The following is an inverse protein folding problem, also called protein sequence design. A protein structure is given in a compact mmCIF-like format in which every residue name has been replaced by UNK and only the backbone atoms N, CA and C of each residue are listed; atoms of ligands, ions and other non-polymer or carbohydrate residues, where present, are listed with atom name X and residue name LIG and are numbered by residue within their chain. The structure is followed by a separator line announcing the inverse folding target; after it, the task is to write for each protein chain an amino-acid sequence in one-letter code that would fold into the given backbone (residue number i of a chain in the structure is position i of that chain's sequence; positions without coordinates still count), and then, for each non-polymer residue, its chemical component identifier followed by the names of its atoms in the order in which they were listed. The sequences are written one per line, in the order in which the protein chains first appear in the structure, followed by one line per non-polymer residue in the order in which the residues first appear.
data_IF_289792216679
#
_entry.id   IF_289792216679
#
_cell.length_a   1.000
_cell.length_b   1.000
_cell.length_c   1.000
_cell.angle_alpha   90.00
_cell.angle_beta   90.00
_cell.angle_gamma   90.00
#
_symmetry.space_group_name_H-M   'P 1'
#
loop_
_entity.id
_entity.type
_entity.pdbx_description
1 polymer ?
#
# COMPACT_ATOMS: atom_id res chain seq x y z
N UNK A 1 2.01 -8.62 38.03
CA UNK A 1 2.06 -8.13 36.27
C UNK A 1 2.15 -6.61 35.70
N UNK A 2 3.04 -5.63 35.29
CA UNK A 2 2.92 -4.87 34.79
C UNK A 2 2.12 -4.74 33.43
N UNK A 3 1.06 -3.36 33.50
CA UNK A 3 -0.05 -3.63 32.53
C UNK A 3 0.77 -3.31 30.76
N UNK A 4 0.54 -4.09 30.10
CA UNK A 4 0.62 -3.71 29.13
C UNK A 4 0.18 -2.30 27.97
N UNK A 5 1.22 -1.68 27.78
CA UNK A 5 0.81 -0.43 27.43
C UNK A 5 -0.73 -0.64 26.71
N UNK A 6 -1.41 0.70 26.37
CA UNK A 6 -2.35 0.49 25.39
C UNK A 6 -2.17 0.28 24.07
N UNK A 7 -1.06 1.06 23.85
CA UNK A 7 -0.83 1.01 22.12
C UNK A 7 0.23 -0.07 21.39
N UNK A 8 0.32 -0.88 22.82
CA UNK A 8 0.50 -2.19 22.44
C UNK A 8 -0.17 -3.26 22.03
N UNK A 9 -1.27 -3.21 22.76
CA UNK A 9 -2.07 -3.74 22.85
C UNK A 9 -2.94 -3.35 21.42
N UNK A 10 -2.81 -2.24 21.28
CA UNK A 10 -4.15 -1.18 19.71
C UNK A 10 -3.38 -2.24 18.67
N UNK A 11 -1.77 -1.79 18.87
CA UNK A 11 -1.01 -2.94 17.92
C UNK A 11 -0.83 -3.62 17.38
N UNK A 12 -1.22 -4.44 18.39
CA UNK A 12 -1.71 -6.39 18.07
C UNK A 12 -2.73 -6.75 17.50
N UNK A 13 -3.56 -5.51 18.02
CA UNK A 13 -5.23 -6.22 17.83
C UNK A 13 -4.95 -5.44 16.17
N UNK A 14 -4.17 -4.20 15.71
CA UNK A 14 -4.51 -4.06 14.33
C UNK A 14 -3.93 -5.64 13.41
N UNK A 15 -2.78 -5.41 14.16
CA UNK A 15 -1.60 -6.60 13.20
C UNK A 15 -2.56 -7.63 12.73
N UNK A 16 -3.19 -8.38 14.32
CA UNK A 16 -3.96 -9.94 14.03
C UNK A 16 -5.27 -9.21 13.48
N UNK A 17 -6.47 -8.46 12.94
CA UNK A 17 -7.18 -7.96 12.18
C UNK A 17 -7.08 -8.15 11.01
N UNK A 18 -5.81 -7.15 10.39
CA UNK A 18 -5.37 -7.46 8.93
C UNK A 18 -4.69 -8.63 8.86
N UNK A 19 -3.86 -9.90 9.62
CA UNK A 19 -3.64 -10.52 9.45
C UNK A 19 -4.47 -11.57 9.24
N UNK A 20 -6.19 -11.42 9.56
CA UNK A 20 -7.34 -12.17 9.32
C UNK A 20 -7.79 -11.97 8.15
N UNK A 21 -8.21 -10.26 7.60
CA UNK A 21 -8.54 -9.72 6.33
C UNK A 21 -7.86 -10.81 5.36
N UNK A 22 -6.30 -10.42 5.20
CA UNK A 22 -5.17 -11.34 4.65
C UNK A 22 -5.69 -12.17 4.46
N UNK A 23 -5.70 -13.07 5.41
CA UNK A 23 -6.28 -14.95 5.18
C UNK A 23 -7.28 -15.03 4.50
N UNK A 24 -8.72 -14.06 4.45
CA UNK A 24 -9.82 -13.87 4.11
C UNK A 24 -9.56 -13.87 2.50
N UNK A 25 -9.05 -12.70 1.93
CA UNK A 25 -9.01 -12.02 0.74
C UNK A 25 -8.11 -13.01 -0.03
N UNK A 26 -7.09 -13.80 0.35
CA UNK A 26 -6.37 -14.86 -0.01
C UNK A 26 -7.44 -16.30 -0.53
N UNK A 27 -8.43 -16.72 0.22
CA UNK A 27 -9.21 -17.38 0.53
C UNK A 27 -10.20 -16.99 -0.74
N UNK A 28 -10.74 -15.80 -1.37
CA UNK A 28 -11.77 -15.36 -2.21
C UNK A 28 -11.24 -15.74 -3.65
N UNK A 29 -12.13 -15.78 -4.40
CA UNK A 29 -11.77 -16.04 -5.68
C UNK A 29 -11.06 -14.62 -6.42
N UNK A 30 -10.66 -14.89 -7.77
CA UNK A 30 -10.39 -13.70 -8.34
C UNK A 30 -11.13 -12.98 -8.97
N UNK A 31 -11.40 -11.74 -8.65
CA UNK A 31 -12.48 -10.80 -8.93
C UNK A 31 -12.65 -9.46 -8.74
N UNK A 32 -13.77 -9.14 -8.14
CA UNK A 32 -13.98 -7.37 -7.65
C UNK A 32 -14.35 -7.41 -6.10
N UNK A 33 -14.00 -6.65 -5.32
CA UNK A 33 -14.46 -6.41 -4.08
C UNK A 33 -16.05 -4.94 -4.21
N UNK A 34 -16.69 -5.00 -3.78
CA UNK A 34 -17.57 -3.95 -3.34
C UNK A 34 -17.91 -3.81 -1.98
N UNK A 35 -18.60 -2.59 -1.28
CA UNK A 35 -18.75 -2.22 -0.25
C UNK A 35 -19.72 -3.34 0.69
N UNK A 36 -20.01 -4.40 -0.44
CA UNK A 36 -21.13 -5.52 0.45
C UNK A 36 -20.10 -6.50 1.55
N UNK A 37 -18.58 -6.54 1.17
CA UNK A 37 -17.67 -7.01 1.95
C UNK A 37 -17.96 -6.01 3.27
N UNK A 38 -17.93 -6.72 4.43
CA UNK A 38 -18.30 -5.65 5.91
C UNK A 38 -17.09 -5.41 6.63
N UNK A 39 -16.41 -5.74 6.46
CA UNK A 39 -14.70 -5.13 7.15
C UNK A 39 -13.90 -3.97 5.63
N UNK A 40 -14.07 -3.88 4.35
CA UNK A 40 -14.11 -3.11 3.95
C UNK A 40 -14.75 -2.17 3.12
N UNK A 41 -14.34 -0.74 3.62
CA UNK A 41 -14.55 0.35 3.29
C UNK A 41 -13.92 1.05 1.83
N UNK A 42 -14.92 0.76 0.70
CA UNK A 42 -14.46 1.59 -0.38
C UNK A 42 -14.74 2.76 -1.36
N UNK A 43 -14.12 3.92 -1.36
CA UNK A 43 -14.43 5.16 -1.68
C UNK A 43 -13.72 5.57 -2.94
N UNK A 44 -14.09 6.07 -3.90
CA UNK A 44 -13.73 6.55 -5.01
C UNK A 44 -12.60 7.72 -4.88
N UNK A 45 -11.78 7.91 -5.61
CA UNK A 45 -10.57 9.04 -5.80
C UNK A 45 -10.65 9.92 -7.23
N UNK A 46 -10.27 10.90 -7.01
CA UNK A 46 -9.99 12.09 -8.13
C UNK A 46 -8.50 11.21 -8.86
N UNK A 47 -8.27 10.79 -9.66
CA UNK A 47 -6.89 10.35 -10.34
C UNK A 47 -6.07 11.78 -10.47
N UNK A 48 -6.44 12.82 -10.69
CA UNK A 48 -5.97 14.52 -11.21
C UNK A 48 -5.50 14.92 -9.97
N UNK A 49 -6.12 14.48 -8.77
CA UNK A 49 -6.27 15.63 -7.53
C UNK A 49 -6.08 14.69 -6.40
N UNK A 50 -6.43 14.03 -6.92
CA UNK A 50 -5.93 12.78 -5.33
C UNK A 50 -7.29 13.20 -4.24
N UNK A 51 -8.63 13.94 -4.66
CA UNK A 51 -9.65 13.90 -4.07
C UNK A 51 -10.50 13.15 -3.54
N UNK A 52 -10.71 12.65 -2.58
CA UNK A 52 -11.31 11.88 -2.01
C UNK A 52 -12.87 11.83 -1.18
N UNK A 53 -13.59 11.31 -0.45
CA UNK A 53 -14.87 11.44 0.31
C UNK A 53 -13.93 12.24 1.65
N UNK A 54 -14.36 13.33 1.95
CA UNK A 54 -14.03 14.02 3.43
C UNK A 54 -13.54 13.42 4.38
N UNK A 55 -14.48 12.13 4.90
CA UNK A 55 -14.76 11.10 5.80
C UNK A 55 -13.66 10.24 6.26
N UNK A 56 -12.89 10.30 4.66
CA UNK A 56 -11.42 9.59 4.88
C UNK A 56 -10.07 10.33 5.33
N UNK A 57 -9.26 9.69 5.87
CA UNK A 57 -7.81 10.50 5.86
C UNK A 57 -7.38 10.30 4.37
N UNK A 58 -6.63 11.57 4.02
CA UNK A 58 -5.90 11.38 2.64
C UNK A 58 -4.35 11.60 3.07
N UNK A 59 -4.00 10.04 3.40
CA UNK A 59 -2.62 10.04 3.36
C UNK A 59 -1.78 10.46 2.56
N UNK A 60 -2.21 10.37 1.37
CA UNK A 60 -1.48 10.63 -0.28
C UNK A 60 -1.70 11.69 -0.82
N UNK A 61 -1.11 12.38 -1.64
CA UNK A 61 -1.86 13.45 -2.54
C UNK A 61 -0.42 13.16 -3.66
N UNK A 62 -1.04 13.75 -5.14
CA UNK A 62 0.00 13.87 -5.74
C UNK A 62 0.47 14.83 -5.68
N UNK A 63 2.17 14.45 -6.21
CA UNK A 63 2.86 15.84 -6.10
C UNK A 63 2.73 16.61 -7.40
N UNK A 64 2.44 17.80 -7.40
CA UNK A 64 1.52 18.85 -8.47
C UNK A 64 2.71 19.44 -9.12
N UNK A 65 3.99 19.79 -7.59
CA UNK A 65 5.12 20.57 -8.40
C UNK A 65 6.06 19.91 -8.99
N UNK A 66 5.96 18.50 -8.90
CA UNK A 66 7.07 17.57 -9.46
C UNK A 66 7.20 18.13 -10.88
N UNK A 67 9.20 17.57 -10.84
CA UNK A 67 9.42 18.02 -12.16
C UNK A 67 9.85 16.92 -13.22
N UNK A 68 8.88 15.77 -12.76
CA UNK A 68 8.52 14.43 -13.40
C UNK A 68 7.52 14.54 -14.18
N UNK A 69 7.97 15.00 -15.44
CA UNK A 69 7.02 15.19 -16.53
C UNK A 69 7.50 14.95 -17.97
N UNK A 70 6.41 14.57 -18.80
CA UNK A 70 6.92 14.24 -20.41
C UNK A 70 7.72 15.33 -20.80
N UNK A 71 7.08 16.60 -20.65
CA UNK A 71 7.62 17.67 -21.01
C UNK A 71 8.98 18.31 -20.81
N UNK A 72 9.21 18.00 -19.36
CA UNK A 72 10.56 17.82 -18.87
C UNK A 72 11.85 16.97 -19.20
N UNK A 73 11.38 15.82 -19.84
CA UNK A 73 12.34 14.94 -20.60
C UNK A 73 12.93 15.23 -21.93
N UNK A 74 13.92 14.27 -22.31
CA UNK A 74 14.49 14.97 -23.70
C UNK A 74 13.39 13.42 -24.33
N UNK A 75 12.51 13.09 -24.17
CA UNK A 75 12.21 11.87 -24.74
C UNK A 75 10.82 12.11 -26.04
N UNK A 76 10.37 12.06 -27.08
CA UNK A 76 9.39 12.07 -27.68
C UNK A 76 8.03 11.38 -27.56
N UNK A 77 7.40 11.47 -26.74
CA UNK A 77 5.77 10.65 -26.94
C UNK A 77 5.56 10.10 -28.33
N UNK A 78 5.73 10.89 -29.02
CA UNK A 78 5.36 10.74 -30.83
C UNK A 78 5.63 10.01 -31.39
N UNK A 79 7.25 9.81 -30.63
CA UNK A 79 8.70 8.90 -31.32
C UNK A 79 8.66 7.06 -30.79
N UNK A 80 8.05 6.17 -31.58
CA UNK A 80 8.35 4.60 -31.21
C UNK A 80 9.45 3.95 -30.67
N UNK A 81 10.49 4.69 -30.82
CA UNK A 81 12.05 4.24 -30.61
C UNK A 81 12.22 5.20 -29.16
N UNK A 82 11.58 6.32 -28.39
CA UNK A 82 11.86 6.87 -27.56
C UNK A 82 10.64 6.35 -26.37
N UNK A 83 9.21 6.09 -27.01
CA UNK A 83 8.46 5.59 -25.72
C UNK A 83 7.82 4.18 -26.80
N UNK A 84 8.33 3.11 -26.22
CA UNK A 84 8.15 2.07 -26.23
C UNK A 84 5.98 1.65 -26.20
N UNK A 85 5.73 2.34 -25.20
CA UNK A 85 3.97 2.30 -25.38
C UNK A 85 3.50 2.81 -26.93
N UNK A 86 4.08 4.06 -26.93
CA UNK A 86 3.20 4.57 -28.54
C UNK A 86 3.83 3.49 -29.54
N UNK A 87 4.66 3.06 -29.63
CA UNK A 87 4.72 1.62 -30.51
C UNK A 87 3.84 0.66 -30.27
N UNK A 88 3.59 0.21 -29.80
CA UNK A 88 3.05 -0.82 -28.70
C UNK A 88 1.79 -0.39 -29.34
N UNK A 89 0.82 0.81 -28.77
CA UNK A 89 -0.24 1.40 -29.51
C UNK A 89 -0.50 1.30 -30.73
N UNK A 90 0.31 1.62 -32.13
CA UNK A 90 0.54 1.82 -32.91
C UNK A 90 0.38 0.19 -34.04
N UNK A 91 0.50 -1.00 -33.43
CA UNK A 91 1.26 -2.17 -33.40
C UNK A 91 -0.34 -2.93 -32.89
N UNK A 92 -1.00 -2.43 -32.29
CA UNK A 92 -2.14 -3.21 -31.38
C UNK A 92 -2.98 -3.99 -32.42
N UNK A 93 -3.33 -3.38 -33.58
CA UNK A 93 -4.21 -4.12 -34.91
C UNK A 93 -3.27 -5.02 -35.40
N UNK A 94 -2.00 -5.23 -35.41
CA UNK A 94 -1.25 -6.36 -36.06
C UNK A 94 -1.29 -7.44 -35.32
N UNK A 95 -1.71 -8.83 -35.20
CA UNK A 95 -2.19 -9.56 -35.20
C UNK A 95 -0.88 -10.30 -34.29
N UNK A 96 -0.02 -9.48 -33.49
CA UNK A 96 1.49 -9.68 -33.15
C UNK A 96 1.38 -9.00 -31.99
N UNK A 97 0.97 -8.48 -31.59
CA UNK A 97 0.80 -7.81 -30.38
C UNK A 97 -0.68 -8.09 -29.56
N UNK A 98 -0.37 -9.05 -28.36
CA UNK A 98 -0.96 -9.55 -27.78
C UNK A 98 -1.96 -8.31 -26.76
N UNK A 99 -2.85 -8.01 -26.57
CA UNK A 99 -3.57 -6.53 -26.06
C UNK A 99 -2.74 -7.23 -24.46
N UNK A 100 -2.82 -7.91 -24.14
CA UNK A 100 -2.15 -8.79 -22.37
C UNK A 100 -0.74 -7.59 -22.16
N UNK A 101 -0.39 -7.62 -23.20
CA UNK A 101 1.38 -7.01 -22.81
C UNK A 101 1.45 -5.48 -23.21
N UNK A 102 -0.01 -4.73 -23.22
CA UNK A 102 0.32 -3.45 -23.60
C UNK A 102 0.29 -2.73 -21.93
N UNK A 103 -0.07 -3.21 -21.06
CA UNK A 103 -0.01 -2.86 -19.56
C UNK A 103 1.89 -2.73 -19.26
N UNK A 104 2.68 -3.39 -20.17
CA UNK A 104 4.03 -3.83 -19.62
C UNK A 104 4.55 -2.92 -20.16
N UNK A 105 4.28 -2.39 -21.38
CA UNK A 105 4.85 -1.63 -22.58
C UNK A 105 4.65 -0.07 -21.86
N UNK A 106 3.51 0.06 -21.01
CA UNK A 106 3.34 1.46 -20.37
C UNK A 106 3.56 1.58 -19.22
N UNK A 107 3.94 0.41 -18.63
CA UNK A 107 5.29 0.25 -17.15
C UNK A 107 6.58 1.23 -17.77
N UNK A 108 6.55 0.35 -18.78
CA UNK A 108 8.32 0.56 -19.30
C UNK A 108 8.59 2.30 -19.89
N UNK A 109 7.11 2.29 -20.58
CA UNK A 109 7.22 4.05 -20.70
C UNK A 109 7.11 4.83 -19.31
N UNK A 110 6.48 4.72 -18.67
CA UNK A 110 6.38 5.45 -17.16
C UNK A 110 8.04 5.11 -16.49
N UNK A 111 8.29 4.13 -16.49
CA UNK A 111 10.06 3.93 -16.21
C UNK A 111 10.62 4.57 -16.66
N UNK A 112 10.65 4.73 -17.92
CA UNK A 112 11.89 5.44 -19.18
C UNK A 112 11.43 7.28 -18.59
N UNK A 113 10.41 7.21 -18.44
CA UNK A 113 10.41 9.11 -18.14
C UNK A 113 10.37 9.35 -16.67
N UNK A 114 10.40 8.50 -15.87
CA UNK A 114 10.59 8.89 -14.11
C UNK A 114 11.93 9.00 -14.80
N UNK A 115 12.82 7.96 -15.11
CA UNK A 115 14.45 7.80 -14.98
C UNK A 115 14.97 9.01 -16.02
N UNK A 116 13.88 9.54 -17.12
CA UNK A 116 15.26 10.21 -17.89
C UNK A 116 14.62 11.84 -17.23
N UNK A 117 13.56 12.36 -16.55
CA UNK A 117 13.10 13.40 -15.43
C UNK A 117 14.42 13.75 -15.34
N UNK A 118 14.58 15.02 -14.87
CA UNK A 118 15.60 15.86 -13.77
C UNK A 118 15.15 15.26 -12.60
N UNK A 119 16.19 15.28 -11.76
CA UNK A 119 16.45 14.49 -10.40
C UNK A 119 15.86 13.00 -10.45
N UNK A 120 15.18 12.27 -11.49
CA UNK A 120 14.22 10.91 -11.72
C UNK A 120 15.04 9.77 -11.34
N UNK A 121 16.32 10.00 -11.95
CA UNK A 121 17.29 9.13 -11.49
C UNK A 121 17.78 8.63 -9.56
N UNK A 122 17.46 9.97 -8.92
CA UNK A 122 17.69 10.08 -7.94
C UNK A 122 16.39 9.57 -6.80
N UNK A 123 16.37 8.81 -6.36
CA UNK A 123 14.90 8.59 -5.30
C UNK A 123 14.60 10.05 -4.18
N UNK A 124 13.41 10.66 -4.24
CA UNK A 124 13.53 11.45 -3.41
C UNK A 124 13.99 11.17 -2.06
N UNK A 125 14.41 12.38 -1.18
CA UNK A 125 15.53 12.30 0.07
C UNK A 125 14.59 11.49 1.47
N UNK A 126 13.02 11.51 1.06
CA UNK A 126 12.32 11.14 1.72
C UNK A 126 11.57 9.69 1.59
N UNK A 127 12.10 9.14 0.60
CA UNK A 127 11.84 7.26 0.11
C UNK A 127 13.08 6.90 0.17
N UNK A 128 12.67 5.43 0.67
CA UNK A 128 14.02 4.34 0.67
C UNK A 128 13.35 3.32 -0.46
N UNK A 129 14.20 2.40 -1.51
CA UNK A 129 13.44 1.42 -2.43
C UNK A 129 13.90 0.01 -1.09
N UNK A 130 12.77 -0.70 -1.41
CA UNK A 130 13.19 -1.79 -0.75
C UNK A 130 13.70 -3.04 -1.75
N UNK A 131 14.42 -3.48 -0.97
CA UNK A 131 15.53 -4.37 -1.91
C UNK A 131 15.05 -6.17 -1.94
N UNK A 132 14.37 -6.13 -2.99
CA UNK A 132 13.26 -7.54 -3.53
C UNK A 132 14.49 -8.50 -2.45
N UNK A 133 15.77 -8.42 -2.41
CA UNK A 133 16.69 -9.71 -2.52
C UNK A 133 16.37 -10.10 -0.51
N UNK A 134 15.75 -9.02 -0.20
CA UNK A 134 16.03 -9.09 1.41
C UNK A 134 14.74 -9.22 1.86
N UNK A 135 13.83 -8.96 1.28
CA UNK A 135 12.06 -9.31 1.04
C UNK A 135 11.45 -10.05 0.44
N UNK A 136 12.12 -11.03 -0.05
CA UNK A 136 11.64 -11.88 -1.41
C UNK A 136 10.24 -12.35 -0.97
N UNK A 137 9.64 -12.62 0.74
CA UNK A 137 8.46 -12.50 1.09
C UNK A 137 7.49 -11.85 0.53
N UNK A 138 7.21 -10.82 0.04
CA UNK A 138 6.76 -9.57 -0.15
C UNK A 138 6.62 -9.20 -1.33
N UNK A 139 7.76 -9.55 -2.24
CA UNK A 139 7.99 -9.55 -3.81
C UNK A 139 7.13 -10.20 -4.48
N UNK A 140 7.49 -12.42 -4.10
CA UNK A 140 7.32 -13.35 -4.61
C UNK A 140 5.62 -13.06 -4.88
N UNK A 141 5.33 -13.25 -6.03
CA UNK A 141 3.62 -13.62 -6.42
C UNK A 141 3.47 -14.88 -7.16
N UNK A 142 3.09 -15.75 -6.07
CA UNK A 142 2.64 -17.22 -6.72
C UNK A 142 1.58 -17.13 -6.33
N UNK A 143 0.80 -15.94 -6.24
CA UNK A 143 -0.63 -15.96 -5.70
C UNK A 143 -1.48 -16.49 -7.24
N UNK A 144 -2.66 -16.90 -6.45
CA UNK A 144 -3.47 -17.60 -7.54
C UNK A 144 -4.64 -15.98 -8.70
N UNK A 145 -4.19 -14.81 -7.82
CA UNK A 145 -4.93 -13.54 -7.92
C UNK A 145 -4.29 -12.85 -9.00
N UNK A 146 -2.98 -13.45 -9.69
CA UNK A 146 -2.61 -13.00 -10.74
C UNK A 146 -1.33 -11.56 -10.87
N UNK A 147 -1.06 -11.16 -10.06
CA UNK A 147 0.11 -9.73 -10.21
C UNK A 147 1.05 -10.09 -9.86
N UNK A 148 2.25 -9.12 -9.98
CA UNK A 148 3.41 -9.13 -9.91
C UNK A 148 4.07 -7.92 -9.47
N UNK A 149 4.65 -7.90 -8.52
CA UNK A 149 5.26 -6.56 -7.51
C UNK A 149 6.51 -6.26 -8.03
N UNK A 150 6.57 -5.07 -8.85
CA UNK A 150 7.80 -4.53 -9.70
C UNK A 150 8.68 -3.61 -8.85
N UNK A 151 8.12 -3.18 -8.02
CA UNK A 151 8.69 -2.04 -7.14
C UNK A 151 7.87 -1.72 -5.55
N UNK A 152 8.69 -1.72 -4.44
CA UNK A 152 8.10 -0.86 -3.55
C UNK A 152 9.17 -0.06 -2.86
N UNK A 153 8.37 1.06 -1.69
CA UNK A 153 9.65 2.12 -1.54
C UNK A 153 8.86 2.32 -0.24
N UNK A 154 9.51 2.70 1.18
CA UNK A 154 8.93 3.34 2.16
C UNK A 154 9.63 4.86 2.88
N UNK A 155 8.54 5.24 3.46
CA UNK A 155 9.06 6.75 3.94
C UNK A 155 10.30 6.73 4.72
N UNK A 156 11.59 7.50 4.81
CA UNK A 156 12.56 7.74 5.90
C UNK A 156 12.82 8.77 6.69
N UNK A 157 11.60 9.63 6.93
CA UNK A 157 11.01 10.83 7.69
C UNK A 157 11.35 10.41 8.82
N UNK A 158 11.61 9.61 9.15
CA UNK A 158 11.27 8.63 10.56
C UNK A 158 9.99 9.00 11.14
N UNK A 159 9.24 10.00 10.77
CA UNK A 159 7.89 10.00 11.40
C UNK A 159 6.54 9.34 10.91
N UNK A 160 6.74 9.07 9.73
CA UNK A 160 5.92 8.83 8.97
C UNK A 160 5.79 7.36 8.62
N UNK A 161 4.91 5.98 8.54
CA UNK A 161 5.04 4.62 7.62
C UNK A 161 4.35 4.88 6.37
N UNK A 162 4.91 5.55 5.60
CA UNK A 162 4.12 5.52 4.61
C UNK A 162 4.86 4.24 3.58
N UNK A 163 3.88 3.58 2.78
CA UNK A 163 4.67 2.61 1.81
C UNK A 163 3.92 2.80 0.33
N UNK A 164 4.96 2.56 -0.53
CA UNK A 164 4.14 2.72 -2.04
C UNK A 164 4.75 1.28 -2.51
N UNK A 165 3.96 0.78 -3.45
CA UNK A 165 3.91 -0.29 -4.03
C UNK A 165 3.73 -0.14 -5.70
N UNK A 166 4.61 -0.46 -6.74
CA UNK A 166 4.16 -0.74 -8.11
C UNK A 166 3.92 -1.97 -8.73
N UNK A 167 2.64 -2.48 -9.11
CA UNK A 167 2.70 -3.76 -9.48
C UNK A 167 1.92 -4.02 -10.98
N UNK A 168 1.92 -4.69 -11.36
CA UNK A 168 1.65 -5.43 -12.81
C UNK A 168 0.38 -6.60 -12.39
N UNK A 169 -0.22 -6.22 -13.38
CA UNK A 169 -1.70 -7.67 -13.42
C UNK A 169 -1.87 -7.85 -14.70
N UNK A 170 -2.15 -9.40 -14.86
CA UNK A 170 -2.17 -9.96 -16.00
C UNK A 170 -3.66 -9.69 -16.41
N UNK A 171 -4.69 -9.45 -15.64
CA UNK A 171 -6.14 -9.58 -15.61
C UNK A 171 -7.06 -8.85 -14.75
N UNK A 172 -7.91 -8.05 -15.81
CA UNK A 172 -8.40 -7.00 -14.97
C UNK A 172 -10.12 -7.22 -15.05
N UNK A 173 -10.54 -8.13 -13.80
CA UNK A 173 -11.69 -8.18 -13.72
C UNK A 173 -13.32 -7.36 -13.72
N UNK A 174 -12.41 -5.88 -13.41
CA UNK A 174 -13.40 -4.59 -13.12
C UNK A 174 -12.79 -3.44 -13.80
N UNK A 175 -13.34 -2.47 -14.53
CA UNK A 175 -12.74 -1.17 -14.87
C UNK A 175 -12.73 -0.30 -13.52
N UNK A 176 -14.15 -0.53 -13.00
CA UNK A 176 -14.56 0.76 -11.45
C UNK A 176 -14.14 0.33 -10.19
N UNK A 177 -14.48 -0.97 -10.05
CA UNK A 177 -13.82 -1.81 -8.90
C UNK A 177 -12.33 -2.06 -8.67
N UNK A 178 -11.96 -2.22 -7.36
CA UNK A 178 -10.54 -3.10 -6.92
C UNK A 178 -10.74 -3.96 -7.10
N UNK A 179 -9.86 -5.05 -7.71
CA UNK A 179 -9.67 -6.53 -8.02
C UNK A 179 -9.12 -6.74 -6.14
N UNK A 180 -9.43 -8.10 -6.10
CA UNK A 180 -9.03 -8.57 -4.74
C UNK A 180 -7.62 -9.23 -4.84
N UNK A 181 -6.81 -9.21 -5.71
CA UNK A 181 -5.41 -9.09 -6.01
C UNK A 181 -4.72 -7.66 -5.60
N UNK A 182 -5.16 -6.78 -5.94
CA UNK A 182 -4.83 -5.59 -5.50
C UNK A 182 -5.03 -5.23 -3.79
N UNK A 183 -6.04 -5.82 -3.43
CA UNK A 183 -6.17 -5.73 -2.34
C UNK A 183 -5.23 -6.69 -1.00
N UNK A 184 -5.27 -7.87 -1.76
CA UNK A 184 -4.04 -8.65 -1.49
C UNK A 184 -2.83 -8.27 -1.12
N UNK A 185 -2.13 -7.58 -2.40
CA UNK A 185 -1.01 -6.86 -2.00
C UNK A 185 -0.92 -5.80 -0.88
N UNK A 186 -2.13 -4.70 -1.23
CA UNK A 186 -2.11 -3.89 -0.48
C UNK A 186 -1.98 -4.85 1.00
N UNK A 187 -2.69 -5.82 1.35
CA UNK A 187 -2.89 -6.46 2.95
C UNK A 187 -1.30 -6.81 2.88
N UNK A 188 -0.78 -7.29 2.86
CA UNK A 188 0.26 -8.25 2.54
C UNK A 188 1.82 -6.79 2.96
N UNK A 189 1.14 -5.70 2.12
CA UNK A 189 2.83 -4.55 2.61
C UNK A 189 2.17 -4.30 3.65
N UNK A 190 1.02 -3.99 4.22
CA UNK A 190 0.54 -3.01 5.57
C UNK A 190 1.31 -4.07 6.17
N UNK A 191 1.05 -5.20 6.35
CA UNK A 191 2.01 -6.30 7.68
C UNK A 191 3.70 -6.59 7.28
N UNK A 192 3.91 -6.08 6.45
CA UNK A 192 5.27 -6.08 5.94
C UNK A 192 5.25 -5.23 7.33
N UNK A 193 4.94 -3.76 7.09
CA UNK A 193 4.67 -2.65 7.50
C UNK A 193 5.14 -3.14 9.37
N UNK A 194 3.90 -3.24 9.95
CA UNK A 194 3.90 -3.84 11.06
C UNK A 194 5.20 -5.07 11.83
N UNK A 195 5.71 -5.69 10.64
CA UNK A 195 6.84 -7.08 11.09
C UNK A 195 8.20 -5.79 11.19
N UNK A 196 8.38 -5.07 10.30
CA UNK A 196 9.56 -4.38 10.26
C UNK A 196 9.56 -3.50 11.99
N UNK A 197 8.70 -2.60 11.79
CA UNK A 197 8.55 -1.69 12.82
C UNK A 197 8.46 -2.86 14.19
N UNK A 198 7.78 -3.83 14.53
CA UNK A 198 8.07 -4.91 15.85
C UNK A 198 9.40 -5.43 15.85
N UNK A 199 10.47 -5.62 14.72
CA UNK A 199 12.17 -5.98 15.15
C UNK A 199 12.24 -4.76 15.45
N UNK A 200 12.53 -3.50 14.98
CA UNK A 200 13.10 -2.33 15.68
C UNK A 200 12.62 -1.56 16.88
N UNK A 201 11.10 -1.91 17.44
CA UNK A 201 11.26 -1.95 19.15
C UNK A 201 11.62 -3.01 19.84
N UNK A 202 11.81 -4.55 19.31
CA UNK A 202 12.59 -5.76 20.15
C UNK A 202 14.15 -4.88 20.34
N UNK A 203 14.50 -4.47 19.48
CA UNK A 203 15.73 -4.57 19.36
C UNK A 203 16.42 -3.13 19.98
N UNK A 204 16.37 -1.82 19.24
CA UNK A 204 16.95 -0.87 19.90
C UNK A 204 16.17 0.24 20.23
N UNK A 205 14.82 0.53 20.11
CA UNK A 205 14.18 1.58 20.37
C UNK A 205 12.94 2.18 21.68
N UNK A 206 13.25 2.02 22.69
CA UNK A 206 11.89 1.90 23.91
C UNK A 206 11.86 3.96 23.57
N UNK A 207 12.43 4.46 22.90
CA UNK A 207 12.20 5.87 23.06
C UNK A 207 11.80 6.82 21.12
N UNK A 208 11.48 6.22 20.61
CA UNK A 208 10.87 6.13 19.08
C UNK A 208 9.40 6.15 19.77
N UNK A 209 8.51 6.90 18.91
CA UNK A 209 7.45 7.36 18.81
C UNK A 209 6.90 5.64 18.14
N UNK A 210 5.93 5.00 18.63
CA UNK A 210 5.28 3.80 17.71
C UNK A 210 4.34 4.03 16.87
N UNK A 211 5.20 3.61 15.37
CA UNK A 211 3.79 3.63 13.95
C UNK A 211 3.17 2.90 14.72
N UNK A 212 1.86 3.60 14.59
CA UNK A 212 0.47 3.02 14.55
C UNK A 212 -0.51 2.53 13.22
N UNK A 213 0.19 3.67 12.72
CA UNK A 213 -0.57 2.79 10.95
C UNK A 213 0.34 3.22 9.87
N UNK A 214 0.14 1.99 8.86
CA UNK A 214 1.24 1.78 7.56
C UNK A 214 0.57 1.83 6.69
N UNK A 215 0.03 3.51 6.38
CA UNK A 215 -0.47 3.52 5.36
C UNK A 215 0.04 3.29 3.59
N UNK A 216 -0.57 2.50 2.85
CA UNK A 216 -0.20 2.06 1.82
C UNK A 216 -0.72 2.42 -0.21
N UNK A 217 -0.05 2.91 -0.78
CA UNK A 217 0.01 3.35 -1.53
C UNK A 217 -0.09 1.90 -2.80
N UNK A 218 -0.82 1.76 -4.03
CA UNK A 218 -0.56 0.87 -4.89
C UNK A 218 -0.76 1.91 -6.06
N UNK A 219 0.07 2.00 -7.25
CA UNK A 219 0.06 2.05 -8.69
C UNK A 219 -0.14 0.60 -9.45
N UNK A 220 -0.97 0.16 -10.05
CA UNK A 220 -2.06 -0.81 -10.64
C UNK A 220 -1.54 -0.83 -11.98
N UNK A 221 -0.39 -1.35 -12.95
CA UNK A 221 -0.60 -1.41 -14.06
C UNK A 221 -1.35 -3.00 -14.46
N UNK A 222 -3.01 -2.45 -14.94
CA UNK A 222 -3.84 -3.54 -15.58
C UNK A 222 -3.66 -3.58 -17.22
N UNK A 223 -4.37 -4.96 -17.56
CA UNK A 223 -3.95 -5.15 -18.91
C UNK A 223 -5.30 -4.08 -19.88
N UNK A 224 -4.79 -4.13 -21.31
CA UNK A 224 -5.32 -3.23 -22.28
C UNK A 224 -4.89 -1.58 -21.79
N UNK A 225 -3.75 -1.62 -21.35
CA UNK A 225 -3.09 -0.21 -20.79
C UNK A 225 -3.84 0.58 -20.02
N UNK A 226 -3.83 -0.22 -19.16
CA UNK A 226 -4.75 0.59 -17.88
C UNK A 226 -4.14 0.83 -16.54
N UNK A 227 -4.39 2.02 -15.80
CA UNK A 227 -4.04 2.38 -14.49
C UNK A 227 -4.87 2.58 -13.41
N UNK A 228 -4.33 1.78 -12.22
CA UNK A 228 -5.53 2.47 -11.00
C UNK A 228 -4.74 2.45 -10.02
N UNK A 229 -4.90 3.71 -9.44
CA UNK A 229 -3.88 4.36 -8.32
C UNK A 229 -4.92 3.95 -6.97
N UNK A 230 -4.41 3.05 -5.76
CA UNK A 230 -5.03 2.87 -4.81
C UNK A 230 -4.42 3.47 -3.21
N UNK A 231 -4.80 3.86 -2.38
CA UNK A 231 -4.13 3.52 -1.23
C UNK A 231 -5.19 3.35 -0.02
N UNK A 232 -4.30 3.01 1.12
CA UNK A 232 -5.36 3.00 2.20
C UNK A 232 -4.82 2.65 3.80
N UNK A 233 -5.53 2.38 4.66
CA UNK A 233 -5.39 2.64 6.04
C UNK A 233 -5.92 1.62 6.64
N UNK A 234 -5.69 1.41 7.93
CA UNK A 234 -6.76 0.64 8.65
C UNK A 234 -7.19 1.72 10.20
N UNK A 235 -8.74 1.63 9.83
CA UNK A 235 -9.05 2.00 11.08
C UNK A 235 -10.63 1.72 11.66
N UNK A 236 -9.81 1.49 13.19
CA UNK A 236 -10.60 1.35 14.03
C UNK A 236 -11.29 -0.48 13.91
N UNK A 237 -11.18 -1.18 13.12
CA UNK A 237 -11.62 -2.00 12.90
C UNK A 237 -12.09 -2.56 11.09
N UNK A 238 -12.07 -1.76 10.26
CA UNK A 238 -12.02 -1.86 8.82
C UNK A 238 -10.81 -1.21 7.82
N UNK A 239 -10.93 -1.54 6.95
CA UNK A 239 -10.14 -1.30 5.69
C UNK A 239 -10.65 -0.23 4.96
N UNK A 240 -10.01 1.50 5.33
CA UNK A 240 -10.72 1.90 4.24
C UNK A 240 -9.55 1.92 2.88
N UNK A 241 -10.33 1.79 1.87
CA UNK A 241 -9.73 1.88 0.74
C UNK A 241 -9.71 2.82 -0.20
N UNK A 242 -9.02 4.07 -0.59
CA UNK A 242 -9.79 4.83 -1.59
C UNK A 242 -8.79 4.48 -2.86
N UNK A 243 -9.74 4.79 -4.09
CA UNK A 243 -8.95 4.15 -5.90
C UNK A 243 -10.06 4.77 -6.86
N UNK A 244 -8.91 5.51 -7.87
CA UNK A 244 -9.64 5.49 -9.09
C UNK A 244 -10.29 5.02 -9.39
N UNK A 245 -10.67 5.20 -10.44
CA UNK A 245 -11.03 3.95 -11.77
C UNK A 245 -10.16 3.70 -12.53
N UNK A 246 -10.18 2.70 -13.54
CA UNK A 246 -8.85 2.21 -14.47
C UNK A 246 -8.56 2.91 -15.14
N UNK A 247 -8.01 3.61 -14.98
CA UNK A 247 -7.93 4.83 -16.25
C UNK A 247 -6.92 4.18 -17.83
N UNK A 248 -7.66 4.24 -19.01
CA UNK A 248 -7.10 3.90 -20.21
C UNK A 248 -5.99 4.87 -20.73
N UNK A 249 -5.25 4.51 -20.52
CA UNK A 249 -4.14 5.12 -21.19
C UNK A 249 -3.76 5.19 -22.99
N UNK A 250 -4.68 4.23 -23.24
CA UNK A 250 -4.52 4.24 -24.94
C UNK A 250 -5.69 5.07 -25.35
N UNK A 251 -5.72 5.94 -25.01
CA UNK A 251 -5.96 7.60 -25.41
C UNK A 251 -5.69 8.70 -25.81
N UNK A 252 -6.67 9.87 -26.24
CA UNK A 252 -5.83 11.04 -26.70
C UNK A 252 -4.94 11.88 -25.86
N UNK A 253 -5.33 11.35 -24.31
CA UNK A 253 -4.59 12.29 -23.16
C UNK A 253 -3.87 11.37 -22.87
N UNK A 254 -3.21 11.00 -23.32
CA UNK A 254 -2.30 10.04 -22.86
C UNK A 254 -0.84 10.50 -22.48
N UNK A 255 -0.29 11.78 -22.65
CA UNK A 255 0.53 12.26 -22.01
C UNK A 255 0.22 13.32 -20.67
N UNK A 256 -0.95 13.84 -20.48
CA UNK A 256 -1.59 14.17 -19.70
C UNK A 256 -1.77 13.39 -18.41
N UNK A 257 -2.28 12.05 -19.16
CA UNK A 257 -2.12 11.11 -18.17
C UNK A 257 -0.91 10.69 -17.00
N UNK A 258 0.52 10.02 -18.18
CA UNK A 258 1.29 10.16 -17.76
C UNK A 258 2.15 10.58 -17.20
N UNK A 259 1.74 12.33 -17.10
CA UNK A 259 2.33 13.73 -16.28
C UNK A 259 1.91 13.24 -14.71
N UNK A 260 0.12 13.18 -15.06
CA UNK A 260 -0.16 12.99 -13.57
C UNK A 260 0.16 11.59 -12.64
N UNK A 261 0.54 10.51 -13.82
CA UNK A 261 0.97 9.20 -13.18
C UNK A 261 2.34 9.14 -12.22
N UNK A 262 3.30 10.11 -13.19
CA UNK A 262 4.54 10.83 -12.37
C UNK A 262 4.34 11.14 -11.16
N UNK A 263 3.43 11.91 -11.13
CA UNK A 263 2.71 13.30 -9.71
C UNK A 263 2.30 11.90 -8.65
N UNK A 264 1.73 10.93 -8.75
CA UNK A 264 2.11 9.82 -7.86
C UNK A 264 2.66 8.78 -7.71
N UNK A 265 4.40 8.82 -8.89
CA UNK A 265 5.30 8.17 -8.48
C UNK A 265 6.15 8.23 -7.51
N UNK A 266 5.85 9.93 -6.79
CA UNK A 266 6.17 9.86 -5.30
C UNK A 266 5.35 11.03 -5.02
N UNK A 267 4.35 10.70 -4.43
CA UNK A 267 3.24 11.72 -3.64
C UNK A 267 3.79 12.04 -2.79
N UNK A 268 3.11 13.66 -2.01
CA UNK A 268 3.23 13.91 -0.74
C UNK A 268 2.78 13.14 0.18
N UNK A 269 3.04 12.61 1.25
CA UNK A 269 2.66 11.92 2.57
C UNK A 269 2.33 12.99 3.53
N UNK A 270 1.20 12.83 3.79
CA UNK A 270 0.27 13.46 4.87
C UNK A 270 0.20 12.87 5.90
N UNK A 271 -1.07 13.49 7.25
CA UNK A 271 -0.95 11.90 8.60
C UNK A 271 0.03 12.09 9.35
N UNK A 272 -0.38 11.90 10.84
CA UNK A 272 1.04 11.50 11.57
C UNK A 272 0.65 10.39 11.66
N UNK A 273 0.93 9.44 11.37
CA UNK A 273 0.93 7.43 11.52
C UNK A 273 1.16 7.23 13.23
N UNK A 274 1.85 8.08 13.40
CA UNK A 274 2.44 7.88 15.43
C UNK A 274 0.64 7.81 16.39
N UNK A 275 -0.18 8.87 16.07
CA UNK A 275 -1.05 8.84 16.44
C UNK A 275 -2.26 8.45 16.24
N UNK A 276 -3.02 7.58 17.49
CA UNK A 276 -4.56 7.10 17.01
C UNK A 276 -5.15 7.71 15.86
N UNK A 277 -5.88 7.43 14.72
CA UNK A 277 -6.89 7.71 14.27
C UNK A 277 -7.67 8.77 14.98
N UNK A 278 -8.26 10.00 15.26
CA UNK A 278 -8.93 10.24 16.44
C UNK A 278 -10.21 9.85 15.92
N UNK A 279 -11.09 9.10 16.84
CA UNK A 279 -12.77 8.54 17.36
C UNK A 279 -13.28 9.88 16.59
N UNK A 280 -14.55 9.45 15.69
CA UNK A 280 -15.26 10.41 15.79
C UNK A 280 -15.78 11.21 17.27
N UNK A 281 -15.89 12.42 16.97
CA UNK A 281 -16.39 12.92 18.22
C UNK A 281 -17.74 12.61 18.42
N UNK A 282 -18.31 11.91 18.98
CA UNK A 282 -19.51 11.95 19.60
C UNK A 282 -19.99 13.21 19.58
N UNK A 283 -20.59 13.97 19.23
CA UNK A 283 -21.20 15.37 20.44
C UNK A 283 -22.22 14.82 21.00
N UNK A 284 -22.00 14.96 22.39
CA UNK A 284 -22.61 14.78 23.41
C UNK A 284 -23.91 15.58 23.48
N UNK A 285 -24.86 15.18 22.34
CA UNK A 285 -25.76 15.78 22.89
C UNK A 285 -26.58 16.34 24.04
N UNK A 286 -26.41 17.31 24.19
CA UNK A 286 -26.79 17.41 25.44
C UNK A 286 -28.16 16.87 26.17
N UNK A 287 -27.51 16.35 27.75
CA UNK A 287 -28.27 15.67 28.21
C UNK A 287 -29.65 15.82 28.65
N UNK A 288 -30.48 14.92 27.76
CA UNK A 288 -31.91 14.85 27.69
C UNK A 288 -31.97 14.28 29.16
N UNK A 289 -31.89 14.53 30.13
CA UNK A 289 -33.33 14.68 31.55
C UNK A 289 -33.57 13.50 31.79
N UNK A 290 -32.76 12.49 32.25
CA UNK A 290 -32.72 11.02 32.68
C UNK A 290 -33.06 11.68 34.61
N UNK A 291 -33.40 12.59 35.04
CA UNK A 291 -33.43 12.97 36.28
C UNK A 291 -34.69 13.23 36.99
N UNK A 292 -35.75 13.07 35.95
CA UNK A 292 -36.74 12.62 37.27
C UNK A 292 -37.47 11.60 37.25
N UNK A 293 -36.66 9.99 36.62
CA UNK A 293 -37.49 8.71 36.90
C UNK A 293 -37.31 8.64 38.65
N UNK A 294 -36.08 9.06 39.31
CA UNK A 294 -35.42 8.33 40.46
C UNK A 294 -36.14 8.80 41.54
N UNK A 295 -36.67 9.72 41.63
CA UNK A 295 -37.33 10.19 43.04
C UNK A 295 -38.66 10.16 43.23
N UNK A 296 -39.71 8.95 42.68
CA UNK A 296 -40.72 8.37 42.84
C UNK A 296 -40.36 7.01 43.50
N UNK A 297 -39.05 6.54 43.80
CA UNK A 297 -39.41 4.96 44.38
C UNK A 297 -38.42 5.55 45.60
N UNK A 298 -38.76 6.69 46.00
CA UNK A 298 -38.01 6.86 48.09
C UNK A 298 -38.75 7.18 48.74
N UNK A 299 -40.22 7.15 48.50
CA UNK A 299 -41.06 7.80 49.58
C UNK A 299 -41.96 6.46 49.93
N UNK A 300 -41.95 5.53 49.77
CA UNK A 300 -43.01 4.06 50.16
C UNK A 300 -42.36 3.12 50.91
N UNK A 301 -41.37 3.15 51.09
CA UNK A 301 -40.39 2.11 52.39
C UNK A 301 -39.59 2.85 53.53
N UNK A 302 -40.28 3.21 54.25
CA UNK A 302 -40.45 3.47 55.74
C UNK A 302 -41.20 2.00 56.44
N UNK A 303 -40.97 0.70 56.57
CA UNK A 303 -41.67 0.21 57.33
C UNK A 303 -40.52 -1.22 57.94
N UNK A 304 -40.42 -1.42 59.12
CA UNK A 304 -40.11 -2.76 59.65
C UNK A 304 -38.06 -3.25 59.14
N UNK A 305 -37.67 -2.63 61.18
CA UNK A 305 -36.46 -3.02 61.18
C UNK A 305 -35.80 -4.73 61.30
N UNK A 306 -34.89 -4.99 61.75
CA UNK A 306 -33.89 -6.01 62.59
C UNK A 306 -33.05 -6.15 62.71
N UNK A 307 -32.06 -6.05 63.73
CA UNK A 307 -30.31 -6.34 63.87
C UNK A 307 -30.56 -8.00 64.08
N UNK A 308 -29.13 -8.61 62.92
CA UNK A 308 -28.43 -9.30 63.98
C UNK A 308 -27.09 -9.36 62.83
N UNK A 309 -26.16 -9.21 63.67
CA UNK A 309 -24.88 -9.66 64.00
C UNK A 309 -24.34 -11.00 63.42
N UNK A 310 -23.27 -11.18 62.60
CA UNK A 310 -22.07 -12.57 63.08
C UNK A 310 -21.29 -13.01 61.75
N UNK A 311 -20.00 -12.24 62.06
CA UNK A 311 -19.35 -13.91 62.07
C UNK A 311 -18.61 -14.36 60.58
N UNK A 312 -17.58 -14.00 59.97
CA UNK A 312 -16.64 -15.07 59.61
C UNK A 312 -15.88 -15.99 58.72
N UNK A 313 -14.69 -15.78 58.93
CA UNK A 313 -13.77 -16.47 57.81
C UNK A 313 -12.85 -15.94 56.62
N UNK A 314 -11.75 -15.27 56.42
CA UNK A 314 -10.46 -15.92 56.47
C UNK A 314 -10.23 -16.96 55.85
N UNK A 315 -9.50 -16.62 54.14
CA UNK A 315 -8.69 -17.98 53.62
C UNK A 315 -8.25 -16.68 52.68
N UNK A 316 -6.81 -16.31 52.75
CA UNK A 316 -5.66 -15.94 51.98
C UNK A 316 -5.32 -17.31 50.83
N UNK A 317 -4.90 -17.14 50.00
CA UNK A 317 -4.57 -17.97 49.04
C UNK A 317 -2.98 -17.70 48.11
N UNK A 318 -1.90 -17.62 48.73
CA UNK A 318 -0.79 -16.81 48.23
C UNK A 318 -0.81 -17.92 47.21
N UNK A 319 -0.13 -17.13 45.84
CA UNK A 319 0.18 -18.16 44.91
C UNK A 319 1.51 -17.76 44.41
N UNK A 320 2.68 -18.20 44.47
CA UNK A 320 3.46 -18.48 43.89
C UNK A 320 3.53 -18.52 42.38
N UNK A 321 4.61 -17.82 41.78
CA UNK A 321 4.63 -17.46 40.53
C UNK A 321 6.33 -17.60 40.31
N UNK A 322 6.94 -18.23 40.93
CA UNK A 322 8.29 -18.07 40.30
C UNK A 322 8.09 -18.05 39.07
N UNK A 323 9.50 -17.23 38.13
CA UNK A 323 10.74 -17.58 37.80
C UNK A 323 10.62 -17.82 36.64
N UNK A 324 10.68 -17.07 35.27
CA UNK A 324 11.16 -17.21 34.23
C UNK A 324 12.04 -16.43 33.81
N UNK A 325 13.40 -16.35 34.64
CA UNK A 325 14.32 -15.91 33.76
C UNK A 325 14.53 -16.50 32.22
N UNK A 326 14.44 -16.10 31.34
CA UNK A 326 15.09 -17.04 30.06
C UNK A 326 16.18 -15.94 29.70
N UNK A 327 17.13 -17.16 29.54
CA UNK A 327 18.80 -16.66 29.37
C UNK A 327 18.90 -15.95 27.69
N UNK A 328 19.94 -15.05 27.47
CA UNK A 328 20.21 -14.98 25.97
C UNK A 328 21.63 -16.25 25.86
N UNK A 329 21.30 -16.10 24.66
CA UNK A 329 22.07 -17.03 24.07
C UNK A 329 22.25 -15.79 23.26
N UNK A 330 23.96 -15.18 23.48
CA UNK A 330 24.42 -14.43 22.45
C UNK A 330 25.58 -15.65 21.74
N UNK A 331 25.59 -16.11 20.25
CA UNK A 331 26.70 -16.44 20.19
C UNK A 331 26.88 -16.04 18.54
N UNK A 332 27.92 -14.85 18.71
CA UNK A 332 29.43 -15.08 17.90
C UNK A 332 29.48 -15.22 16.85
N UNK A 333 30.27 -13.81 16.19
CA UNK A 333 30.97 -13.76 14.80
C UNK A 333 31.35 -14.40 13.53
N UNK A 334 31.27 -13.59 12.57
CA UNK A 334 32.25 -13.88 11.50
C UNK A 334 32.10 -12.73 10.31
N UNK A 335 32.88 -11.62 10.60
CA UNK A 335 33.65 -10.99 9.64
C UNK A 335 34.15 -11.31 8.11
N UNK A 336 33.85 -11.14 7.43
CA UNK A 336 34.11 -11.35 6.00
C UNK A 336 34.21 -10.58 5.31
N UNK A 337 35.08 -9.74 4.62
CA UNK A 337 35.64 -9.15 3.83
C UNK A 337 35.06 -9.40 2.41
N UNK A 338 34.98 -8.58 1.63
CA UNK A 338 34.84 -8.84 0.20
C UNK A 338 33.24 -8.85 -0.68
N UNK A 339 33.12 -7.62 -0.81
CA UNK A 339 32.01 -7.49 -1.79
C UNK A 339 32.15 -6.38 -2.92
N UNK A 340 32.68 -6.47 -3.75
CA UNK A 340 32.85 -5.59 -5.07
C UNK A 340 31.39 -4.84 -5.24
N UNK A 341 31.10 -3.75 -5.92
CA UNK A 341 30.44 -3.41 -6.13
C UNK A 341 29.09 -3.78 -7.41
N UNK A 342 28.10 -4.99 -6.73
CA UNK A 342 26.89 -5.31 -7.11
C UNK A 342 26.58 -4.87 -8.11
N UNK A 343 26.85 -5.40 -9.72
CA UNK A 343 25.98 -4.76 -10.95
C UNK A 343 23.93 -4.64 -10.39
N UNK A 344 24.06 -3.41 -10.66
CA UNK A 344 22.56 -2.71 -10.85
C UNK A 344 22.35 -3.15 -12.04
N UNK A 345 21.55 -3.72 -12.35
CA UNK A 345 20.21 -3.39 -13.76
C UNK A 345 20.92 -4.53 -14.80
N UNK A 346 21.00 -5.79 -15.12
CA UNK A 346 21.16 -6.64 -16.06
C UNK A 346 20.15 -7.87 -16.35
N UNK A 347 18.71 -6.76 -16.71
CA UNK A 347 17.78 -7.23 -17.22
C UNK A 347 17.45 -7.00 -18.72
N UNK A 348 18.49 -6.22 -19.38
CA UNK A 348 18.39 -5.57 -20.40
C UNK A 348 19.05 -6.46 -21.72
N UNK A 349 19.91 -7.25 -21.77
CA UNK A 349 20.88 -8.28 -22.64
C UNK A 349 19.84 -9.01 -23.44
N UNK A 350 18.87 -9.87 -23.11
CA UNK A 350 18.47 -10.58 -23.93
C UNK A 350 17.11 -10.65 -24.55
N UNK A 351 16.51 -9.70 -24.25
CA UNK A 351 15.63 -9.60 -24.80
C UNK A 351 15.38 -8.32 -25.87
N UNK A 352 16.03 -7.33 -25.49
CA UNK A 352 16.60 -6.17 -26.41
C UNK A 352 17.54 -6.42 -28.02
N UNK A 353 17.82 -7.45 -27.64
CA UNK A 353 18.47 -8.34 -29.32
C UNK A 353 17.60 -8.53 -30.35
N UNK A 354 16.42 -9.67 -29.75
CA UNK A 354 15.30 -10.19 -30.84
C UNK A 354 14.32 -9.12 -31.00
N UNK A 355 13.90 -7.93 -30.14
CA UNK A 355 13.16 -6.42 -30.65
C UNK A 355 13.90 -5.97 -31.92
N UNK A 356 15.18 -5.34 -31.71
CA UNK A 356 16.37 -4.86 -32.14
C UNK A 356 15.98 -5.14 -33.78
N UNK A 357 16.18 -6.48 -33.78
CA UNK A 357 16.51 -7.40 -35.07
C UNK A 357 14.76 -6.93 -36.14
N UNK A 358 13.82 -7.51 -35.25
CA UNK A 358 12.42 -7.80 -35.70
C UNK A 358 12.44 -6.00 -36.38
N UNK A 359 12.58 -5.03 -35.86
CA UNK A 359 12.94 -3.47 -35.90
C UNK A 359 13.42 -2.89 -37.26
N UNK A 360 14.61 -3.50 -37.09
CA UNK A 360 15.66 -3.30 -38.41
C UNK A 360 15.12 -4.46 -39.52
N UNK A 361 14.52 -5.30 -39.32
CA UNK A 361 14.35 -6.20 -40.62
C UNK A 361 12.65 -5.41 -41.18
N UNK A 362 11.91 -4.33 -40.23
CA UNK A 362 10.78 -4.08 -41.18
C UNK A 362 11.12 -3.03 -41.78
N UNK A 363 12.00 -2.19 -41.37
CA UNK A 363 12.67 -1.01 -41.47
C UNK A 363 12.97 -1.06 -43.12
N UNK A 364 14.05 -2.17 -43.42
CA UNK A 364 13.99 -2.39 -44.26
C UNK A 364 13.91 -2.83 -45.43
N UNK A 365 12.40 -3.86 -45.02
CA UNK A 365 11.38 -4.00 -46.01
C UNK A 365 10.74 -2.61 -46.15
N UNK A 366 9.95 -2.05 -45.62
CA UNK A 366 9.71 -0.74 -46.24
C UNK A 366 10.71 0.42 -46.87
N UNK A 367 12.01 0.65 -46.52
CA UNK A 367 12.33 1.41 -47.59
C UNK A 367 12.39 0.81 -48.60
N UNK A 368 12.84 -0.35 -48.65
CA UNK A 368 12.71 -1.39 -50.26
C UNK A 368 11.23 -1.17 -51.10
N UNK A 369 10.56 -0.97 -50.44
CA UNK A 369 9.04 -0.79 -51.07
C UNK A 369 9.02 0.59 -51.15
N UNK A 370 9.84 1.74 -50.75
CA UNK A 370 9.89 3.01 -51.00
C UNK A 370 11.00 3.75 -52.12
N UNK A 371 11.56 2.11 -52.69
CA UNK A 371 12.65 2.56 -53.67
C UNK A 371 12.10 1.76 -55.14
N UNK A 372 10.40 1.93 -55.03
CA UNK A 372 10.60 0.86 -56.90
C UNK A 372 9.38 2.16 -57.11
#
# INVERSE_FOLDING_TARGET
MRPTSPWIWLFEQKEHRLQQLHRELLYLEPGYISNQYTDIDIHLMDFWIGDTDPSLIQFFTPDIDTTFKIANTALDPEDPLDDPFTWAREMKDDQDIIPKEMHHQLHRAFSNYLRKSPGGNKIPICWELISMREEEGIFNSNDRHGFTIERGAISVDGKTAHQIVVMKKDECHHDILPSVGELVVLARWMLSGFKNHKHQFCRYHRHERPQLDFPTMIISFLPDARVRVLHRYYDGSRLKVAYTHALNFNAEDYTEKMDVLHQWAWPFTDGDTTKSIPLPTIEDDEEDEWDEWELRYREDSEDGGSKSEEDGNSAEVEKDLSGCESEFDEDDESDGENKNPIEEWSDEFVIFAGINRKIIERLEEKMRALGK
#
